data_IF_690637477291
#
_entry.id   IF_690637477291
#
_cell.length_a   1.000
_cell.length_b   1.000
_cell.length_c   1.000
_cell.angle_alpha   90.00
_cell.angle_beta   90.00
_cell.angle_gamma   90.00
#
_symmetry.space_group_name_H-M   'P 1'
#
loop_
_entity.id
_entity.type
_entity.pdbx_description
1 polymer ?
#
# COMPACT_ATOMS: atom_id res chain seq x y z
N UNK A 1 -40.52 9.23 -4.54
CA UNK A 1 -40.58 10.50 -5.22
C UNK A 1 -40.17 10.30 -6.66
N UNK A 2 -41.01 10.71 -7.11
CA UNK A 2 -41.13 10.73 -9.16
C UNK A 2 -40.51 11.57 -9.46
N UNK A 3 -39.58 10.84 -10.84
CA UNK A 3 -39.07 12.01 -11.82
C UNK A 3 -39.66 12.39 -12.35
N UNK A 4 -39.90 13.62 -12.70
CA UNK A 4 -40.61 14.54 -13.55
C UNK A 4 -39.42 14.68 -15.30
N UNK A 5 -38.13 14.80 -15.13
CA UNK A 5 -36.94 14.72 -15.88
C UNK A 5 -35.74 14.49 -15.04
N UNK A 6 -34.99 14.20 -16.59
CA UNK A 6 -33.25 14.59 -16.02
C UNK A 6 -32.70 15.22 -17.72
N UNK A 7 -31.33 15.51 -17.18
CA UNK A 7 -30.69 15.90 -18.24
C UNK A 7 -29.32 15.61 -17.84
N UNK A 8 -28.64 15.67 -18.15
CA UNK A 8 -26.62 15.72 -18.00
C UNK A 8 -26.06 14.27 -18.00
N UNK A 9 -26.73 13.71 -18.24
CA UNK A 9 -26.04 12.00 -17.83
C UNK A 9 -24.72 11.78 -18.51
N UNK A 10 -23.69 11.42 -17.56
CA UNK A 10 -22.67 10.91 -17.68
C UNK A 10 -21.68 10.11 -17.10
N UNK A 11 -21.87 8.74 -17.52
CA UNK A 11 -20.65 7.59 -16.45
C UNK A 11 -19.76 7.73 -15.59
N UNK A 12 -20.00 7.90 -14.76
CA UNK A 12 -18.81 7.68 -13.69
C UNK A 12 -17.53 6.43 -14.04
N UNK A 13 -17.02 6.38 -13.28
CA UNK A 13 -15.62 5.22 -13.17
C UNK A 13 -16.48 3.90 -12.53
N UNK A 14 -17.37 3.92 -11.92
CA UNK A 14 -18.32 2.39 -11.64
C UNK A 14 -19.60 1.89 -12.12
N UNK A 15 -19.48 3.15 -13.40
CA UNK A 15 -20.45 2.77 -14.55
C UNK A 15 -21.92 3.12 -13.86
N UNK A 16 -22.14 3.77 -12.81
CA UNK A 16 -23.62 4.71 -12.21
C UNK A 16 -23.50 5.48 -13.23
N UNK A 17 -24.27 6.55 -13.01
CA UNK A 17 -24.66 7.63 -14.08
C UNK A 17 -24.51 9.06 -12.78
N UNK A 18 -23.97 9.99 -13.34
CA UNK A 18 -24.27 11.53 -12.76
C UNK A 18 -25.31 12.37 -13.57
N UNK A 19 -26.07 13.09 -13.02
CA UNK A 19 -26.87 13.53 -13.98
C UNK A 19 -27.55 14.65 -12.56
N UNK A 20 -28.25 15.47 -14.00
CA UNK A 20 -29.07 16.47 -13.43
C UNK A 20 -30.81 15.47 -12.76
N UNK A 21 -31.30 15.77 -12.04
CA UNK A 21 -32.73 15.23 -12.18
C UNK A 21 -33.59 16.25 -11.33
N UNK A 22 -34.77 16.47 -12.33
CA UNK A 22 -36.16 16.87 -11.40
C UNK A 22 -37.01 15.91 -11.09
N UNK A 23 -36.95 16.48 -10.05
CA UNK A 23 -38.09 15.09 -8.87
C UNK A 23 -38.98 16.18 -8.46
N UNK A 24 -40.62 15.19 -8.62
CA UNK A 24 -42.07 16.02 -8.08
C UNK A 24 -41.54 16.57 -6.99
N UNK A 25 -41.93 17.89 -6.38
CA UNK A 25 -41.93 18.78 -5.05
C UNK A 25 -40.73 19.21 -5.18
N UNK A 26 -39.64 19.61 -6.03
CA UNK A 26 -38.54 19.97 -6.25
C UNK A 26 -38.27 21.35 -7.18
N UNK A 27 -38.44 22.78 -7.55
CA UNK A 27 -38.13 23.75 -8.32
C UNK A 27 -37.35 24.05 -9.08
N UNK A 28 -36.30 22.92 -8.95
CA UNK A 28 -35.25 23.08 -10.00
C UNK A 28 -34.69 21.64 -9.84
N UNK A 29 -33.86 21.54 -11.14
CA UNK A 29 -33.10 20.48 -11.11
C UNK A 29 -31.93 20.19 -10.22
N UNK A 30 -31.88 19.12 -9.65
CA UNK A 30 -30.71 18.77 -8.54
C UNK A 30 -29.41 17.57 -9.02
N UNK A 31 -28.49 17.98 -8.44
CA UNK A 31 -27.17 17.05 -8.86
C UNK A 31 -27.79 15.84 -8.27
N UNK A 32 -27.51 14.55 -9.12
CA UNK A 32 -27.84 13.35 -8.84
C UNK A 32 -27.12 11.88 -9.25
N UNK A 33 -26.46 11.25 -8.03
CA UNK A 33 -25.95 9.50 -9.00
C UNK A 33 -26.81 8.61 -9.15
N UNK A 34 -27.16 8.30 -10.12
CA UNK A 34 -28.13 6.96 -10.25
C UNK A 34 -26.91 5.42 -9.95
N UNK A 35 -27.70 4.63 -9.81
CA UNK A 35 -27.11 3.45 -9.53
C UNK A 35 -28.07 2.51 -10.02
N UNK A 36 -27.60 0.95 -10.36
CA UNK A 36 -28.68 0.02 -10.61
C UNK A 36 -28.78 -0.60 -9.09
N UNK A 37 -28.10 -0.56 -8.32
CA UNK A 37 -27.90 -0.71 -6.95
C UNK A 37 -28.68 0.17 -5.85
N UNK A 38 -29.02 0.58 -5.88
CA UNK A 38 -29.51 1.73 -5.39
C UNK A 38 -30.55 1.84 -3.92
N UNK A 39 -30.51 1.87 -3.11
CA UNK A 39 -31.38 1.57 -2.01
C UNK A 39 -32.79 2.38 -2.06
N UNK A 40 -33.26 3.31 -3.17
CA UNK A 40 -34.04 4.18 -3.40
C UNK A 40 -34.84 3.18 -4.16
N UNK A 41 -36.27 3.17 -4.91
CA UNK A 41 -36.79 2.53 -6.06
C UNK A 41 -36.29 3.55 -7.07
N UNK A 42 -36.45 4.96 -6.88
CA UNK A 42 -36.51 6.15 -7.99
C UNK A 42 -34.82 6.14 -8.44
N UNK A 43 -34.09 5.95 -7.01
CA UNK A 43 -32.33 5.93 -8.12
C UNK A 43 -32.11 4.81 -9.09
N UNK A 44 -33.13 3.78 -8.78
CA UNK A 44 -32.48 2.51 -9.40
C UNK A 44 -33.27 2.67 -10.92
N UNK A 45 -34.76 3.36 -10.98
CA UNK A 45 -35.28 3.79 -12.10
C UNK A 45 -35.01 4.32 -12.82
N UNK A 46 -34.79 6.01 -12.39
CA UNK A 46 -33.68 6.92 -12.96
C UNK A 46 -32.47 5.99 -14.04
N UNK A 47 -31.53 5.64 -13.27
CA UNK A 47 -30.50 4.63 -14.25
C UNK A 47 -31.07 3.55 -15.31
N UNK A 48 -32.02 3.06 -14.93
CA UNK A 48 -32.56 2.30 -16.24
C UNK A 48 -33.36 3.01 -17.13
N UNK A 49 -33.65 4.32 -16.63
CA UNK A 49 -34.13 5.14 -17.49
C UNK A 49 -33.29 6.02 -18.81
N UNK A 50 -32.35 6.36 -17.65
CA UNK A 50 -30.92 7.13 -18.55
C UNK A 50 -30.30 6.11 -19.42
N UNK A 51 -30.16 4.79 -19.01
CA UNK A 51 -29.46 3.87 -19.60
C UNK A 51 -30.00 3.48 -21.26
N UNK A 52 -31.66 3.70 -20.87
CA UNK A 52 -32.30 3.49 -22.24
C UNK A 52 -32.64 4.96 -22.97
N UNK A 53 -31.67 6.02 -22.58
CA UNK A 53 -31.59 7.32 -23.26
C UNK A 53 -33.37 7.87 -23.64
N UNK A 54 -34.16 7.68 -22.52
CA UNK A 54 -35.18 8.20 -22.18
C UNK A 54 -34.96 9.92 -22.32
N UNK A 55 -34.09 10.37 -21.55
CA UNK A 55 -33.67 11.46 -21.10
C UNK A 55 -32.92 12.06 -21.80
N UNK A 56 -32.49 11.38 -22.84
CA UNK A 56 -31.30 11.67 -23.92
C UNK A 56 -29.94 10.82 -23.74
N UNK A 57 -28.55 11.14 -24.36
CA UNK A 57 -27.56 10.09 -24.54
C UNK A 57 -27.06 10.47 -23.20
N UNK A 58 -26.81 9.52 -22.51
CA UNK A 58 -25.64 9.72 -21.15
C UNK A 58 -24.22 9.21 -22.25
N UNK A 59 -23.06 10.19 -21.31
CA UNK A 59 -22.12 10.89 -21.72
C UNK A 59 -20.73 9.18 -21.28
N UNK A 60 -20.20 8.94 -22.02
CA UNK A 60 -19.22 7.77 -21.34
C UNK A 60 -18.35 9.17 -20.54
N UNK A 61 -17.67 8.05 -19.27
CA UNK A 61 -16.82 8.40 -19.07
C UNK A 61 -15.26 8.95 -18.85
N UNK A 62 -14.66 10.03 -18.82
CA UNK A 62 -13.50 10.31 -19.92
C UNK A 62 -12.93 10.34 -18.59
N UNK A 63 -11.62 10.07 -18.60
CA UNK A 63 -10.44 10.55 -17.57
C UNK A 63 -9.92 11.80 -17.53
N UNK A 64 -9.64 12.37 -17.16
CA UNK A 64 -8.98 13.56 -16.87
C UNK A 64 -7.32 13.46 -16.71
N UNK A 65 -6.53 14.23 -17.00
CA UNK A 65 -4.89 14.53 -16.45
C UNK A 65 -5.00 14.88 -15.06
N UNK A 66 -5.96 15.21 -14.52
CA UNK A 66 -6.45 15.55 -12.98
C UNK A 66 -6.73 13.98 -11.92
N UNK A 67 -7.30 13.63 -12.72
CA UNK A 67 -7.06 11.92 -12.39
C UNK A 67 -6.06 11.13 -12.71
N UNK A 68 -5.44 10.94 -13.95
CA UNK A 68 -4.30 10.37 -13.81
C UNK A 68 -3.14 10.72 -13.02
N UNK A 69 -2.88 12.27 -12.45
CA UNK A 69 -1.86 12.84 -11.44
C UNK A 69 -2.32 12.02 -10.31
N UNK A 70 -3.72 12.53 -10.00
CA UNK A 70 -4.48 11.70 -8.75
C UNK A 70 -4.28 10.02 -8.07
N UNK A 71 -3.98 9.41 -9.36
CA UNK A 71 -4.39 7.91 -9.27
C UNK A 71 -2.40 8.05 -8.75
N UNK A 72 -1.27 8.84 -9.40
CA UNK A 72 0.25 8.29 -9.39
C UNK A 72 0.31 8.61 -8.02
N UNK A 73 -0.13 10.30 -7.53
CA UNK A 73 0.10 10.25 -6.01
C UNK A 73 -0.10 9.32 -5.53
N UNK A 74 -1.93 8.64 -5.61
CA UNK A 74 -2.53 7.20 -4.63
C UNK A 74 -1.06 6.42 -4.33
N UNK A 75 -0.86 5.81 -5.70
CA UNK A 75 0.14 5.06 -5.72
C UNK A 75 1.08 5.03 -5.49
N UNK A 76 1.96 6.66 -5.50
CA UNK A 76 3.35 6.94 -4.29
C UNK A 76 2.94 6.73 -3.08
N UNK A 77 1.70 7.29 -2.47
CA UNK A 77 1.35 7.28 -1.19
C UNK A 77 1.47 5.61 -0.86
N UNK A 78 0.98 4.60 -1.76
CA UNK A 78 1.28 3.21 -1.22
C UNK A 78 2.31 2.77 -1.56
N UNK A 79 3.50 3.11 -2.38
CA UNK A 79 4.73 2.69 -2.63
C UNK A 79 5.38 3.33 -1.20
N UNK A 80 5.35 3.93 -0.57
CA UNK A 80 6.06 4.51 0.67
C UNK A 80 5.52 4.19 1.92
N UNK A 81 4.17 3.40 2.22
CA UNK A 81 3.20 2.48 3.14
C UNK A 81 4.46 1.06 2.72
N UNK A 82 4.19 0.82 1.71
CA UNK A 82 4.71 -0.58 1.84
C UNK A 82 6.46 -0.30 1.80
N UNK A 83 7.17 0.46 1.61
CA UNK A 83 8.95 1.05 2.14
C UNK A 83 8.63 0.84 3.65
N UNK A 84 8.33 1.84 4.32
CA UNK A 84 7.58 2.39 5.57
C UNK A 84 7.43 0.28 6.17
N UNK A 85 6.36 -0.58 5.86
CA UNK A 85 6.26 -1.79 5.94
C UNK A 85 7.92 -2.52 6.26
N UNK A 86 8.16 -2.25 4.95
CA UNK A 86 9.92 -3.12 4.66
C UNK A 86 10.98 -3.04 5.60
N UNK A 87 10.75 -1.71 5.85
CA UNK A 87 11.78 -0.83 7.10
C UNK A 87 11.52 -1.13 8.18
N UNK A 88 10.54 -1.42 8.90
CA UNK A 88 10.03 -1.50 9.76
C UNK A 88 10.13 -3.84 10.50
N UNK A 89 10.27 -3.96 9.35
CA UNK A 89 10.26 -5.46 9.10
C UNK A 89 11.79 -6.16 9.78
N UNK A 90 11.52 -7.37 10.37
CA UNK A 90 12.73 -8.34 10.66
C UNK A 90 13.29 -9.24 9.48
N UNK A 91 14.68 -9.38 8.87
CA UNK A 91 14.91 -9.96 8.13
C UNK A 91 15.42 -11.54 8.71
N UNK A 92 15.65 -12.85 8.14
CA UNK A 92 16.75 -13.51 8.81
C UNK A 92 18.11 -14.05 8.09
N UNK A 93 19.10 -13.91 9.00
CA UNK A 93 20.30 -14.07 8.15
C UNK A 93 20.97 -15.25 8.83
N UNK A 94 21.73 -16.12 8.27
CA UNK A 94 22.32 -17.02 9.00
C UNK A 94 23.97 -17.04 9.07
N UNK A 95 24.60 -17.15 10.50
CA UNK A 95 25.96 -17.06 11.08
C UNK A 95 26.25 -17.93 11.60
N UNK A 96 27.23 -18.47 11.46
CA UNK A 96 27.86 -20.14 12.55
C UNK A 96 26.72 -20.79 12.64
N UNK A 97 26.51 -21.23 11.07
CA UNK A 97 25.26 -22.41 11.46
C UNK A 97 23.90 -21.89 12.52
N UNK A 98 23.85 -20.96 12.55
CA UNK A 98 22.60 -20.43 13.22
C UNK A 98 21.83 -19.42 12.17
N UNK A 99 20.12 -19.00 12.38
CA UNK A 99 19.40 -18.34 12.03
C UNK A 99 19.37 -17.23 13.27
N UNK A 100 19.31 -16.30 12.46
CA UNK A 100 19.52 -14.30 13.61
C UNK A 100 18.15 -13.34 13.05
N UNK A 101 17.19 -13.43 13.87
CA UNK A 101 16.73 -12.33 14.10
C UNK A 101 17.46 -10.94 13.73
N UNK A 102 16.87 -9.99 12.54
CA UNK A 102 17.70 -8.92 11.46
C UNK A 102 16.96 -7.74 11.68
N UNK A 103 16.43 -7.41 12.56
CA UNK A 103 15.15 -5.90 12.59
C UNK A 103 16.06 -5.24 13.40
N UNK A 104 15.60 -3.72 13.52
CA UNK A 104 15.68 -2.46 14.22
C UNK A 104 15.13 -2.72 16.25
N UNK A 105 14.78 -3.57 16.51
CA UNK A 105 14.58 -4.36 17.56
C UNK A 105 15.60 -5.97 18.09
N UNK A 106 15.53 -6.57 17.31
CA UNK A 106 16.65 -7.25 17.60
C UNK A 106 18.24 -6.34 17.67
N UNK A 107 17.97 -5.22 17.08
CA UNK A 107 19.78 -4.77 16.85
C UNK A 107 19.69 -4.10 18.43
N UNK A 108 18.41 -3.15 18.68
CA UNK A 108 18.61 -2.52 19.68
C UNK A 108 18.84 -3.87 21.32
N UNK A 109 18.23 -4.53 21.16
CA UNK A 109 18.19 -5.20 22.42
C UNK A 109 20.04 -5.54 22.33
N UNK A 110 20.57 -5.71 21.57
CA UNK A 110 21.59 -6.44 20.99
C UNK A 110 22.97 -5.51 21.76
N UNK A 111 22.68 -4.09 21.24
CA UNK A 111 23.95 -3.05 21.58
C UNK A 111 24.52 -3.21 22.62
N UNK A 112 23.36 -2.89 23.76
CA UNK A 112 23.87 -3.36 25.29
C UNK A 112 24.51 -3.92 25.79
N UNK A 113 23.95 -5.49 24.97
CA UNK A 113 24.77 -6.82 25.68
C UNK A 113 26.11 -6.92 24.79
N UNK A 114 26.39 -6.11 23.92
CA UNK A 114 27.91 -6.26 23.29
C UNK A 114 28.55 -5.16 24.04
N UNK A 115 27.76 -3.90 24.41
CA UNK A 115 28.89 -3.11 25.45
C UNK A 115 29.22 -4.05 26.16
N UNK A 116 28.36 -4.67 27.29
CA UNK A 116 28.64 -5.24 28.33
C UNK A 116 29.61 -6.50 28.09
N UNK A 117 29.56 -7.02 27.38
CA UNK A 117 30.40 -8.39 26.39
C UNK A 117 31.71 -7.98 26.51
N UNK A 118 32.25 -6.45 25.95
CA UNK A 118 33.43 -5.74 25.43
C UNK A 118 34.03 -5.26 26.45
N UNK A 119 33.22 -5.13 28.20
CA UNK A 119 33.57 -5.01 29.19
C UNK A 119 33.95 -6.06 29.97
N UNK A 120 33.69 -7.52 29.64
CA UNK A 120 34.27 -8.65 30.29
C UNK A 120 33.02 -8.65 31.25
N UNK A 121 31.83 -8.28 31.13
CA UNK A 121 31.11 -8.29 32.43
C UNK A 121 29.67 -9.23 32.69
N UNK A 122 29.77 -9.80 31.05
CA UNK A 122 28.48 -10.92 31.20
C UNK A 122 28.66 -11.83 32.18
N UNK A 123 27.15 -11.94 32.58
CA UNK A 123 26.77 -13.17 33.38
C UNK A 123 27.30 -14.42 32.88
N UNK A 124 28.04 -15.29 34.06
CA UNK A 124 28.12 -16.99 34.22
C UNK A 124 26.96 -17.57 33.09
N UNK A 125 27.61 -18.11 32.07
CA UNK A 125 26.25 -18.76 31.40
C UNK A 125 25.42 -17.94 30.27
N UNK A 126 25.82 -16.95 29.87
CA UNK A 126 24.91 -16.17 28.92
C UNK A 126 24.98 -16.93 27.86
N UNK A 127 23.59 -16.21 27.26
CA UNK A 127 23.35 -16.98 25.82
C UNK A 127 22.51 -16.39 24.89
N UNK A 128 22.56 -16.03 23.46
CA UNK A 128 21.38 -15.13 22.85
C UNK A 128 20.56 -16.28 22.14
N UNK A 129 19.03 -16.29 22.41
CA UNK A 129 18.26 -16.96 21.48
C UNK A 129 17.99 -16.81 19.69
N UNK A 130 18.37 -17.56 19.34
CA UNK A 130 18.40 -17.47 18.05
C UNK A 130 17.35 -17.40 17.33
N UNK A 131 16.96 -17.23 15.89
CA UNK A 131 15.39 -16.81 15.34
C UNK A 131 14.61 -18.38 15.69
N UNK A 132 15.03 -19.50 15.63
CA UNK A 132 14.55 -20.70 15.91
C UNK A 132 14.21 -21.37 17.35
N UNK A 133 14.33 -20.13 17.99
CA UNK A 133 14.36 -19.84 19.47
C UNK A 133 15.24 -21.27 20.40
N UNK A 134 16.36 -21.25 19.77
CA UNK A 134 17.66 -21.73 20.42
C UNK A 134 18.56 -21.23 20.96
N UNK A 135 18.26 -21.38 22.43
CA UNK A 135 19.73 -20.42 23.31
C UNK A 135 21.02 -20.79 22.78
N UNK A 136 21.67 -19.63 22.65
CA UNK A 136 22.97 -20.02 21.73
C UNK A 136 23.92 -19.25 22.77
N UNK A 137 24.79 -20.54 23.46
CA UNK A 137 25.97 -19.57 24.43
C UNK A 137 26.76 -19.00 23.17
N UNK A 138 27.24 -17.95 23.89
CA UNK A 138 27.95 -16.63 22.94
C UNK A 138 28.84 -15.94 23.94
N UNK A 139 30.46 -15.90 23.24
CA UNK A 139 31.89 -15.11 23.69
C UNK A 139 31.59 -13.72 23.29
N UNK A 140 32.25 -12.53 23.98
CA UNK A 140 32.15 -11.80 23.36
C UNK A 140 32.50 -10.96 21.94
N UNK A 141 33.37 -12.16 21.73
CA UNK A 141 33.78 -12.04 20.15
C UNK A 141 32.86 -12.36 19.06
N UNK A 142 31.83 -13.45 19.34
CA UNK A 142 30.87 -13.83 18.96
C UNK A 142 29.78 -12.85 19.05
N UNK A 143 29.21 -12.09 19.74
CA UNK A 143 28.47 -11.06 20.31
C UNK A 143 28.69 -9.88 19.11
N UNK A 144 30.00 -9.52 18.79
CA UNK A 144 30.47 -8.73 18.29
C UNK A 144 30.38 -8.80 16.74
N UNK A 145 30.81 -10.27 16.42
CA UNK A 145 30.56 -10.48 15.15
C UNK A 145 28.97 -10.73 14.53
N UNK A 146 28.60 -10.98 15.61
CA UNK A 146 26.83 -11.08 15.41
C UNK A 146 26.24 -9.62 15.14
N UNK A 147 26.37 -8.91 15.72
CA UNK A 147 26.32 -7.20 16.03
C UNK A 147 26.94 -6.53 14.59
N UNK A 148 27.77 -7.03 14.30
CA UNK A 148 28.52 -6.66 12.71
C UNK A 148 27.84 -7.31 12.00
N UNK A 149 27.51 -8.21 11.60
CA UNK A 149 26.76 -9.38 10.28
C UNK A 149 25.22 -8.74 10.51
N UNK A 150 24.41 -8.31 11.55
CA UNK A 150 22.95 -7.82 11.75
C UNK A 150 22.95 -6.34 10.95
N UNK A 151 24.17 -5.47 11.24
CA UNK A 151 24.83 -4.22 10.65
C UNK A 151 24.48 -4.07 9.15
N UNK A 152 25.30 -5.31 8.67
CA UNK A 152 25.78 -5.24 7.26
C UNK A 152 24.56 -5.52 6.79
N UNK A 153 23.42 -6.85 7.29
CA UNK A 153 22.34 -7.08 6.62
C UNK A 153 21.58 -6.16 6.38
N UNK A 154 21.29 -5.61 7.97
CA UNK A 154 20.22 -4.15 7.69
C UNK A 154 20.55 -2.88 6.39
N UNK A 155 21.85 -2.97 6.91
CA UNK A 155 22.54 -2.12 5.32
C UNK A 155 21.56 -2.62 4.37
N UNK A 156 22.41 -3.53 3.46
CA UNK A 156 21.93 -4.43 2.53
C UNK A 156 20.86 -4.29 1.82
N UNK A 157 19.50 -4.79 2.89
CA UNK A 157 17.98 -5.01 2.80
C UNK A 157 17.84 -3.60 2.73
N UNK A 158 17.96 -2.65 3.39
CA UNK A 158 17.66 -1.18 3.52
C UNK A 158 18.03 -0.61 1.80
N UNK A 159 19.38 -0.78 1.46
CA UNK A 159 19.38 -0.54 0.30
C UNK A 159 18.32 -0.96 -1.28
N UNK A 160 18.28 -2.46 -0.88
CA UNK A 160 17.58 -2.71 -1.78
C UNK A 160 15.74 -2.21 -1.77
N UNK A 161 15.53 -2.06 -0.48
CA UNK A 161 14.50 -1.55 -0.13
C UNK A 161 14.18 -0.14 -0.82
N UNK A 162 15.01 0.61 -0.73
CA UNK A 162 15.46 1.78 -1.57
C UNK A 162 15.12 2.10 -2.90
N UNK A 163 16.36 0.82 -3.09
CA UNK A 163 16.40 0.58 -4.98
C UNK A 163 14.99 0.41 -5.34
N UNK A 164 14.12 -0.80 -4.93
CA UNK A 164 13.15 -1.12 -5.42
C UNK A 164 11.52 -0.03 -5.41
N UNK A 165 11.60 0.78 -4.30
CA UNK A 165 11.10 2.29 -3.98
C UNK A 165 11.50 3.01 -5.29
N UNK A 166 12.60 3.35 -6.01
CA UNK A 166 12.67 4.03 -6.75
C UNK A 166 12.11 3.42 -7.80
N UNK A 167 12.38 2.46 -8.51
CA UNK A 167 11.90 1.33 -9.24
C UNK A 167 10.66 1.36 -9.45
N UNK A 168 10.13 1.29 -8.84
CA UNK A 168 8.42 1.73 -8.77
C UNK A 168 7.72 2.71 -8.99
N UNK A 169 8.59 3.43 -8.27
CA UNK A 169 7.66 5.25 -8.54
C UNK A 169 7.90 5.52 -10.19
N UNK A 170 9.35 5.27 -10.67
CA UNK A 170 10.11 5.69 -12.05
C UNK A 170 8.75 4.39 -12.81
N UNK A 171 8.61 3.22 -12.65
CA UNK A 171 7.23 2.39 -13.14
C UNK A 171 6.06 3.37 -13.16
N UNK A 172 5.84 4.03 -12.31
CA UNK A 172 4.30 4.39 -12.32
C UNK A 172 4.14 5.77 -12.38
N UNK A 173 5.49 6.46 -12.81
CA UNK A 173 5.31 8.01 -13.63
C UNK A 173 5.02 7.94 -14.71
N UNK A 174 5.81 6.45 -15.58
CA UNK A 174 5.76 6.18 -16.94
C UNK A 174 4.70 6.05 -17.47
N UNK A 175 3.81 5.31 -17.06
CA UNK A 175 2.27 5.13 -17.08
C UNK A 175 1.40 6.30 -17.74
N UNK A 176 0.52 6.32 -18.10
CA UNK A 176 -0.30 7.06 -19.41
C UNK A 176 -1.47 6.60 -19.09
N UNK A 177 -2.19 4.98 -18.59
CA UNK A 177 -3.05 4.59 -18.65
C UNK A 177 -3.73 4.76 -17.33
N UNK A 178 -4.95 4.35 -17.22
CA UNK A 178 -5.68 5.23 -16.08
C UNK A 178 -5.69 3.88 -14.87
N UNK A 179 -6.05 2.53 -15.76
CA UNK A 179 -6.57 1.83 -14.79
C UNK A 179 -5.22 0.79 -14.82
N UNK A 180 -4.21 0.98 -15.56
CA UNK A 180 -3.01 0.43 -15.13
C UNK A 180 -2.27 1.42 -14.46
N UNK A 181 -2.63 2.22 -13.42
CA UNK A 181 -1.53 2.94 -12.76
C UNK A 181 -2.43 2.82 -11.23
N UNK A 182 -4.07 2.46 -11.22
CA UNK A 182 -4.70 1.75 -10.03
C UNK A 182 -4.09 0.22 -10.09
N UNK A 183 -4.10 -0.53 -10.95
CA UNK A 183 -3.78 -1.93 -11.08
C UNK A 183 -1.94 -2.16 -10.92
N UNK A 184 -1.29 -1.46 -10.86
CA UNK A 184 0.16 -1.58 -10.31
C UNK A 184 0.42 -2.43 -8.98
N UNK A 185 0.88 -3.38 -9.07
CA UNK A 185 1.45 -3.83 -8.22
C UNK A 185 2.30 -3.67 -7.32
N UNK A 186 2.10 -3.33 -5.90
CA UNK A 186 3.70 -2.70 -5.15
C UNK A 186 3.85 -3.95 -4.29
N UNK A 187 5.21 -4.22 -4.19
CA UNK A 187 5.72 -5.01 -3.53
C UNK A 187 6.95 -5.49 -4.02
N UNK A 188 7.72 -6.50 -3.97
CA UNK A 188 8.85 -6.72 -4.51
C UNK A 188 7.97 -7.91 -5.81
N UNK A 189 9.40 -8.28 -6.92
CA UNK A 189 8.78 -8.54 -7.79
C UNK A 189 8.85 -10.07 -7.65
N UNK A 190 8.27 -10.55 -8.54
CA UNK A 190 7.54 -12.61 -8.29
C UNK A 190 8.95 -12.86 -8.43
N UNK A 191 9.23 -14.08 -7.51
CA UNK A 191 10.56 -14.60 -7.71
C UNK A 191 11.49 -14.33 -6.81
N UNK A 192 11.21 -13.23 -6.21
CA UNK A 192 12.46 -13.03 -4.91
C UNK A 192 12.35 -13.36 -3.60
#
# INVERSE_FOLDING_TARGET
>A
MNIISARNGVYIENGNIDCEVHFEGFDDFIPFTSSPDDSEEHGRQLYADLKTGKYGPVTPFTVTPEMIQSAKDAKHAEINNWRDTQESGSIIFTLNGHRWDCGKASQTRLAPVVAVAKSGALPPGFFWTDADNIDVPMTADELTALEAAMQQNMVLQGFKIHERQRQMKEEVDKLTDYKAIQNYVVGWPEGN
#
